data_IF_959718993921
#
_entry.id   IF_959718993921
#
_cell.length_a   1.000
_cell.length_b   1.000
_cell.length_c   1.000
_cell.angle_alpha   90.00
_cell.angle_beta   90.00
_cell.angle_gamma   90.00
#
_symmetry.space_group_name_H-M   'P 1'
#
loop_
_entity.id
_entity.type
_entity.pdbx_description
1 polymer ?
#
# COMPACT_ATOMS: atom_id res chain seq x y z
N UNK A 1 -22.51 1.76 -34.72
CA UNK A 1 -21.20 2.79 -35.01
C UNK A 1 -20.23 3.07 -33.78
N UNK A 2 -19.09 2.53 -34.21
CA UNK A 2 -17.63 1.70 -33.49
C UNK A 2 -17.08 3.43 -32.45
N UNK A 3 -16.54 2.95 -31.63
CA UNK A 3 -16.01 4.18 -30.72
C UNK A 3 -14.88 4.79 -32.05
N UNK A 4 -14.76 6.34 -31.25
CA UNK A 4 -13.82 7.26 -32.34
C UNK A 4 -12.60 6.17 -32.32
N UNK A 5 -11.58 5.47 -30.81
CA UNK A 5 -10.24 4.98 -31.37
C UNK A 5 -10.73 3.73 -32.32
N UNK A 6 -11.68 2.91 -32.23
CA UNK A 6 -11.54 1.62 -33.09
C UNK A 6 -11.58 2.12 -34.79
N UNK A 7 -12.15 3.48 -34.54
CA UNK A 7 -12.42 4.39 -36.14
C UNK A 7 -10.67 4.61 -36.23
N UNK A 8 -10.07 5.45 -35.67
CA UNK A 8 -8.73 5.82 -35.48
C UNK A 8 -8.25 4.47 -35.90
N UNK A 9 -7.94 3.44 -35.34
CA UNK A 9 -6.85 2.24 -35.58
C UNK A 9 -6.97 1.58 -36.70
N UNK A 10 -8.05 1.76 -37.59
CA UNK A 10 -8.35 1.23 -38.32
C UNK A 10 -7.62 2.05 -39.87
N UNK A 11 -6.99 3.67 -39.42
CA UNK A 11 -6.59 4.36 -40.56
C UNK A 11 -5.25 4.17 -40.24
N UNK A 12 -4.26 3.47 -39.29
CA UNK A 12 -2.94 3.29 -38.77
C UNK A 12 -2.61 2.17 -39.89
N UNK A 13 -1.38 2.46 -40.62
CA UNK A 13 -0.42 0.94 -41.12
C UNK A 13 -0.23 0.22 -40.68
N UNK A 14 0.17 -1.34 -40.44
CA UNK A 14 0.24 -2.12 -39.62
C UNK A 14 1.77 -2.42 -38.90
N UNK A 15 2.28 -1.34 -40.10
CA UNK A 15 4.06 -1.13 -39.53
C UNK A 15 4.45 -0.08 -38.52
N UNK A 16 3.62 0.85 -38.17
CA UNK A 16 3.27 1.76 -37.54
C UNK A 16 2.80 1.70 -36.61
N UNK A 17 1.60 0.53 -36.39
CA UNK A 17 0.90 0.22 -35.38
C UNK A 17 1.87 -0.70 -34.46
N UNK A 18 2.47 -1.78 -35.25
CA UNK A 18 3.73 -2.30 -34.73
C UNK A 18 4.74 -1.64 -33.85
N UNK A 19 5.22 -0.51 -34.64
CA UNK A 19 6.17 0.16 -34.16
C UNK A 19 6.01 0.79 -32.65
N UNK A 20 4.70 1.25 -32.77
CA UNK A 20 4.31 2.06 -31.42
C UNK A 20 3.55 0.94 -30.46
N UNK A 21 3.75 0.08 -30.78
CA UNK A 21 3.21 -0.92 -29.67
C UNK A 21 4.59 -1.74 -28.76
N UNK A 22 5.48 -2.01 -30.32
CA UNK A 22 6.63 -2.06 -29.72
C UNK A 22 7.52 -1.40 -28.56
N UNK A 23 7.56 -0.11 -28.87
CA UNK A 23 8.10 1.27 -27.99
C UNK A 23 6.92 1.81 -26.67
N UNK A 24 5.70 1.22 -26.93
CA UNK A 24 5.30 0.97 -25.74
C UNK A 24 5.46 0.33 -24.85
N UNK A 25 5.99 -1.17 -24.98
CA UNK A 25 6.20 -2.48 -24.57
C UNK A 25 7.75 -1.83 -23.91
N UNK A 26 8.80 -1.68 -24.64
CA UNK A 26 10.30 -1.63 -23.95
C UNK A 26 9.69 0.09 -23.17
N UNK A 27 8.67 0.76 -22.88
CA UNK A 27 8.88 1.87 -21.77
C UNK A 27 8.06 1.10 -20.72
N UNK A 28 7.24 0.16 -20.64
CA UNK A 28 6.68 -0.38 -19.80
C UNK A 28 7.19 -0.69 -18.31
N UNK A 29 8.57 -1.52 -18.43
CA UNK A 29 9.77 -1.73 -17.32
C UNK A 29 9.83 -0.49 -16.42
N UNK A 30 10.30 0.78 -17.11
CA UNK A 30 10.75 2.15 -16.65
C UNK A 30 9.69 2.63 -15.73
N UNK A 31 8.69 2.29 -16.43
CA UNK A 31 7.19 3.13 -15.46
C UNK A 31 6.76 2.28 -14.31
N UNK A 32 6.86 0.92 -14.57
CA UNK A 32 6.56 -0.45 -13.24
C UNK A 32 8.08 0.37 -12.38
N UNK A 33 9.09 0.40 -12.64
CA UNK A 33 10.66 0.92 -11.71
C UNK A 33 10.06 2.23 -11.27
N UNK A 34 9.67 3.43 -11.74
CA UNK A 34 9.32 4.81 -11.33
C UNK A 34 8.19 4.60 -10.31
N UNK A 35 7.23 3.41 -10.34
CA UNK A 35 6.04 3.31 -9.40
C UNK A 35 6.25 2.40 -8.39
N UNK A 36 7.60 1.77 -8.66
CA UNK A 36 7.98 0.77 -7.37
C UNK A 36 8.61 1.95 -6.33
N UNK A 37 9.86 2.64 -6.95
CA UNK A 37 10.28 3.46 -6.63
C UNK A 37 9.56 4.68 -5.92
N UNK A 38 8.57 5.14 -6.31
CA UNK A 38 7.72 6.16 -5.07
C UNK A 38 6.65 5.43 -4.50
N UNK A 39 6.18 4.23 -4.57
CA UNK A 39 5.61 3.33 -3.51
C UNK A 39 6.86 3.15 -2.30
N UNK A 40 8.12 2.86 -2.37
CA UNK A 40 9.73 2.68 -1.36
C UNK A 40 9.56 3.86 -0.80
N UNK A 41 9.47 4.95 -1.80
CA UNK A 41 9.90 6.36 -1.27
C UNK A 41 8.93 6.60 -0.07
N UNK A 42 7.52 6.67 -0.59
CA UNK A 42 6.00 7.10 0.55
C UNK A 42 6.29 5.95 1.55
N UNK A 43 6.23 4.99 1.57
CA UNK A 43 7.04 3.89 2.45
C UNK A 43 8.24 4.53 3.41
N UNK A 44 9.34 4.80 2.90
CA UNK A 44 10.09 4.97 3.82
C UNK A 44 10.02 6.64 4.28
N UNK A 45 9.00 7.28 3.86
CA UNK A 45 8.57 8.99 4.46
C UNK A 45 7.44 7.93 5.61
N UNK A 46 6.67 7.45 5.61
CA UNK A 46 5.43 7.07 6.29
C UNK A 46 7.08 6.60 7.57
N UNK A 47 7.30 5.45 7.40
CA UNK A 47 8.29 4.76 8.50
C UNK A 47 8.79 6.00 9.22
N UNK A 48 9.46 7.29 8.92
CA UNK A 48 10.30 8.16 9.29
C UNK A 48 9.32 9.19 9.90
N UNK A 49 8.40 9.49 10.10
CA UNK A 49 7.24 10.17 10.22
C UNK A 49 6.53 10.19 11.34
N UNK A 50 6.84 8.03 11.26
CA UNK A 50 5.92 7.55 12.65
C UNK A 50 6.96 7.49 13.33
N UNK A 51 8.61 7.12 13.59
CA UNK A 51 9.64 6.62 13.85
C UNK A 51 10.14 8.25 14.90
N UNK A 52 9.62 9.28 14.15
CA UNK A 52 9.82 10.47 15.12
C UNK A 52 9.30 10.65 16.00
N UNK A 53 7.63 10.37 16.26
CA UNK A 53 6.54 10.21 17.06
C UNK A 53 6.87 9.34 18.51
N UNK A 54 7.24 7.86 17.84
CA UNK A 54 6.90 6.74 18.56
C UNK A 54 8.39 7.23 19.87
N UNK A 55 8.05 6.90 21.19
CA UNK A 55 9.15 7.72 22.14
C UNK A 55 8.83 5.93 22.82
N UNK A 56 9.91 5.44 22.50
CA UNK A 56 10.61 4.27 23.34
C UNK A 56 9.85 3.97 24.51
N UNK A 57 9.50 3.06 25.34
CA UNK A 57 9.19 2.78 26.63
C UNK A 57 9.88 1.66 27.03
N UNK A 58 10.66 1.55 27.60
CA UNK A 58 10.90 0.23 27.88
C UNK A 58 9.70 -0.40 29.07
N UNK A 59 8.99 -1.73 28.89
CA UNK A 59 8.36 -2.34 29.88
C UNK A 59 8.97 -3.12 30.89
N UNK A 60 8.74 -3.04 32.08
CA UNK A 60 8.86 -3.96 33.43
C UNK A 60 7.74 -4.90 33.45
N UNK A 61 7.95 -5.64 34.84
CA UNK A 61 6.96 -6.29 35.71
C UNK A 61 6.32 -5.21 36.63
N UNK A 62 5.03 -5.74 36.35
CA UNK A 62 4.30 -4.74 37.24
C UNK A 62 3.46 -3.61 36.10
N UNK A 63 4.00 -3.24 35.37
CA UNK A 63 3.56 -2.36 34.09
C UNK A 63 2.46 -2.54 34.03
N UNK A 64 0.76 -1.44 33.70
CA UNK A 64 0.19 -1.62 33.18
C UNK A 64 -0.15 -1.68 31.76
N UNK A 65 -0.45 -2.26 30.80
CA UNK A 65 -0.63 -2.41 29.47
C UNK A 65 -1.56 -2.58 28.63
N UNK A 66 -2.36 -2.05 27.73
CA UNK A 66 -3.06 -2.43 26.39
C UNK A 66 -3.04 -3.33 25.18
N UNK A 67 -3.38 -4.76 24.62
CA UNK A 67 -3.01 -5.02 23.51
C UNK A 67 -3.63 -4.90 22.50
N UNK A 68 -3.05 -5.10 21.27
CA UNK A 68 -3.55 -4.08 20.26
C UNK A 68 -4.06 -6.24 19.80
N UNK A 69 -5.71 -5.62 19.56
CA UNK A 69 -6.48 -6.68 18.63
C UNK A 69 -6.14 -6.65 17.54
N UNK A 70 -5.48 -7.34 16.65
CA UNK A 70 -4.98 -7.68 15.33
C UNK A 70 -5.72 -8.67 15.11
N UNK A 71 -6.62 -8.95 13.92
CA UNK A 71 -7.26 -9.91 13.21
C UNK A 71 -8.43 -10.71 13.41
N UNK A 72 -9.42 -10.00 14.56
CA UNK A 72 -10.79 -10.29 15.35
C UNK A 72 -11.59 -9.79 13.87
N UNK A 73 -11.56 -10.92 12.97
CA UNK A 73 -11.93 -10.71 11.91
C UNK A 73 -13.40 -11.77 12.31
N UNK A 74 -14.29 -10.84 12.29
CA UNK A 74 -15.58 -11.37 13.01
C UNK A 74 -16.36 -10.96 14.45
N UNK A 75 -15.85 -10.00 14.83
CA UNK A 75 -16.62 -9.00 15.65
C UNK A 75 -17.67 -8.46 15.49
N UNK A 76 -18.73 -8.45 16.06
CA UNK A 76 -20.61 -8.40 15.66
C UNK A 76 -20.44 -6.90 15.83
N UNK A 77 -19.42 -6.24 16.43
CA UNK A 77 -19.60 -4.37 17.02
C UNK A 77 -18.91 -3.69 15.35
N UNK A 78 -18.29 -4.56 14.53
CA UNK A 78 -17.23 -4.30 13.39
C UNK A 78 -16.68 -2.97 13.42
N UNK A 79 -17.24 -1.88 12.91
CA UNK A 79 -16.56 -0.93 13.34
C UNK A 79 -16.23 -0.15 14.91
N UNK A 80 -17.14 -0.79 15.43
CA UNK A 80 -16.93 0.09 16.85
C UNK A 80 -16.38 -1.18 17.66
N UNK A 81 -15.72 -2.27 17.50
CA UNK A 81 -14.77 -2.92 18.52
C UNK A 81 -13.29 -1.85 18.58
N UNK A 82 -13.42 -2.42 20.25
CA UNK A 82 -12.02 -1.81 20.48
C UNK A 82 -10.42 -2.06 19.49
N UNK A 83 -10.03 -1.30 19.64
CA UNK A 83 -8.61 -1.44 19.13
C UNK A 83 -7.87 -2.22 20.09
N UNK A 84 -7.74 -2.36 21.14
CA UNK A 84 -6.92 -2.51 22.62
C UNK A 84 -8.02 -3.60 23.45
N UNK A 85 -6.89 -4.12 24.00
CA UNK A 85 -8.11 -5.73 25.00
C UNK A 85 -7.16 -4.98 26.50
N UNK A 86 -7.94 -5.03 27.46
CA UNK A 86 -7.58 -4.86 28.61
C UNK A 86 -6.97 -3.82 29.08
N UNK A 87 -6.94 -3.94 30.69
CA UNK A 87 -5.60 -3.65 31.16
C UNK A 87 -4.76 -4.54 31.57
N UNK A 88 -3.75 -5.14 31.38
CA UNK A 88 -2.92 -6.45 31.33
C UNK A 88 -1.40 -5.92 32.51
N UNK A 89 -1.06 -6.79 33.32
CA UNK A 89 -0.41 -6.34 34.22
C UNK A 89 1.13 -7.51 33.29
N UNK A 90 2.08 -6.90 33.26
CA UNK A 90 3.21 -7.94 32.97
C UNK A 90 3.66 -8.47 33.95
N UNK A 91 3.73 -10.02 33.96
CA UNK A 91 3.94 -10.60 34.98
C UNK A 91 5.88 -11.27 34.29
N UNK A 92 6.02 -12.07 35.86
CA UNK A 92 7.53 -12.68 35.05
C UNK A 92 6.90 -13.96 34.34
#
# INVERSE_FOLDING_TARGET
MGSLRVALEQQISETEWAQARFDQLNLLDERRLRAADHVQAYQRKMARAFKKRVKPRPLQKGDLVLRILRGLIGDPRGKFRPSWSGPYVIQS
#
